data_IF_877755389429
#
_entry.id   IF_877755389429
#
_cell.length_a   1.000
_cell.length_b   1.000
_cell.length_c   1.000
_cell.angle_alpha   90.00
_cell.angle_beta   90.00
_cell.angle_gamma   90.00
#
_symmetry.space_group_name_H-M   'P 1'
#
loop_
_entity.id
_entity.type
_entity.pdbx_description
1 polymer ?
#
# COMPACT_ATOMS: atom_id res chain seq x y z
N UNK A 1 20.32 16.71 -9.39
CA UNK A 1 21.01 15.31 -8.68
C UNK A 1 20.06 14.66 -8.53
N UNK A 2 19.12 13.24 -9.67
CA UNK A 2 18.34 12.33 -9.56
C UNK A 2 18.91 11.49 -8.90
N UNK A 3 19.05 11.24 -7.56
CA UNK A 3 19.60 10.20 -6.70
C UNK A 3 18.57 10.15 -5.64
N UNK A 4 18.10 9.02 -5.70
CA UNK A 4 17.38 8.26 -4.83
C UNK A 4 15.24 7.92 -5.27
N UNK A 5 15.48 8.00 -6.46
CA UNK A 5 14.09 7.55 -6.64
C UNK A 5 14.06 5.89 -6.55
N UNK A 6 12.78 5.49 -5.84
CA UNK A 6 13.01 3.83 -5.54
C UNK A 6 12.54 3.27 -6.80
N UNK A 7 13.04 2.33 -6.96
CA UNK A 7 12.64 1.14 -8.04
C UNK A 7 11.03 1.29 -7.37
N UNK A 8 10.29 1.58 -8.72
CA UNK A 8 8.74 0.84 -8.44
C UNK A 8 8.00 0.01 -9.58
N UNK A 9 7.68 -0.85 -8.54
CA UNK A 9 6.29 -1.57 -9.90
C UNK A 9 4.94 -1.07 -9.37
N UNK A 10 4.42 -0.66 -10.14
CA UNK A 10 3.38 -0.16 -10.46
C UNK A 10 1.65 -1.12 -10.90
N UNK A 11 0.79 -1.15 -10.24
CA UNK A 11 -0.26 -1.85 -10.09
C UNK A 11 -1.26 -1.19 -10.27
N UNK A 12 -1.95 -0.92 -11.64
CA UNK A 12 -2.99 -0.65 -12.19
C UNK A 12 -4.13 -1.58 -11.53
N UNK A 13 -4.75 -0.95 -11.30
CA UNK A 13 -6.19 -1.24 -10.35
C UNK A 13 -7.47 -1.30 -11.39
N UNK A 14 -8.00 -2.74 -12.10
CA UNK A 14 -8.91 -2.49 -12.58
C UNK A 14 -10.65 -3.13 -11.96
N UNK A 15 -10.16 -3.28 -10.13
CA UNK A 15 -11.46 -3.61 -9.74
C UNK A 15 -11.54 -4.55 -8.91
N UNK A 16 -10.26 -5.88 -9.04
CA UNK A 16 -10.77 -6.80 -8.39
C UNK A 16 -10.34 -6.78 -6.78
N UNK A 17 -11.06 -7.59 -6.20
CA UNK A 17 -10.87 -7.50 -4.47
C UNK A 17 -9.78 -7.93 -4.12
N UNK A 18 -8.38 -8.64 -5.10
CA UNK A 18 -7.40 -8.96 -4.96
C UNK A 18 -6.26 -8.09 -5.35
N UNK A 19 -6.34 -6.59 -5.13
CA UNK A 19 -5.63 -5.54 -6.13
C UNK A 19 -4.66 -5.52 -4.48
N UNK A 20 -4.57 -5.24 -3.15
CA UNK A 20 -4.09 -5.15 -2.41
C UNK A 20 -3.07 -6.52 -2.27
N UNK A 21 -3.36 -7.51 -1.98
CA UNK A 21 -2.48 -8.71 -2.36
C UNK A 21 -1.55 -8.83 -3.54
N UNK A 22 -1.95 -8.24 -4.57
CA UNK A 22 -0.61 -8.16 -5.55
C UNK A 22 0.41 -7.55 -5.23
N UNK A 23 -0.03 -6.04 -4.63
CA UNK A 23 0.95 -4.90 -3.86
C UNK A 23 2.07 -5.64 -2.41
N UNK A 24 1.29 -6.42 -2.04
CA UNK A 24 1.63 -7.24 -0.85
C UNK A 24 3.00 -8.20 -1.49
N UNK A 25 2.35 -9.20 -2.64
CA UNK A 25 3.15 -10.19 -3.19
C UNK A 25 4.36 -9.59 -3.58
N UNK A 26 4.52 -8.49 -4.26
CA UNK A 26 5.37 -7.71 -4.86
C UNK A 26 6.64 -6.96 -3.55
N UNK A 27 5.94 -6.60 -2.99
CA UNK A 27 6.82 -5.92 -1.24
C UNK A 27 7.50 -7.42 -0.86
N UNK A 28 7.34 -8.35 -0.84
CA UNK A 28 7.46 -9.75 -0.14
C UNK A 28 8.65 -9.59 -0.99
N UNK A 29 9.02 -9.59 -2.67
CA UNK A 29 9.93 -9.62 -3.40
C UNK A 29 11.36 -8.93 -3.08
N UNK A 30 10.37 -7.76 -1.98
CA UNK A 30 11.55 -6.43 -1.51
C UNK A 30 11.59 -5.89 -2.54
N UNK A 31 10.46 -5.57 -3.68
CA UNK A 31 10.50 -4.56 -4.20
C UNK A 31 9.26 -3.35 -3.90
N UNK A 32 9.75 -2.58 -4.38
CA UNK A 32 8.48 -1.18 -3.72
C UNK A 32 7.68 -1.82 -4.83
N UNK A 33 6.14 -1.23 -4.35
CA UNK A 33 4.93 -0.82 -5.05
C UNK A 33 3.35 -0.08 -4.81
N UNK A 34 3.14 0.65 -5.69
CA UNK A 34 2.14 1.38 -5.53
C UNK A 34 1.37 1.08 -6.83
N UNK A 35 -0.17 1.08 -5.91
CA UNK A 35 -1.46 0.80 -6.84
C UNK A 35 -2.10 2.40 -6.93
N UNK A 36 -2.30 2.24 -8.48
CA UNK A 36 -3.20 3.65 -9.16
C UNK A 36 -4.21 3.37 -9.99
N UNK A 37 -5.49 3.74 -9.87
CA UNK A 37 -6.71 3.59 -10.63
C UNK A 37 -6.43 3.54 -12.06
N UNK A 38 -7.08 2.42 -12.85
CA UNK A 38 -7.06 2.60 -14.11
C UNK A 38 -7.01 3.73 -14.67
N UNK A 39 -7.68 4.57 -14.61
CA UNK A 39 -7.76 6.14 -15.18
C UNK A 39 -6.60 6.99 -15.03
N UNK A 40 -4.98 6.43 -14.35
CA UNK A 40 -4.28 7.03 -13.99
C UNK A 40 -3.58 7.69 -15.25
N UNK A 41 -3.12 9.09 -15.02
CA UNK A 41 -2.67 10.14 -16.05
C UNK A 41 -1.01 9.39 -16.62
N UNK A 42 -0.91 9.78 -17.67
CA UNK A 42 0.09 9.70 -17.90
C UNK A 42 1.42 10.40 -17.22
N UNK A 43 1.21 11.82 -16.86
CA UNK A 43 2.11 12.50 -15.99
C UNK A 43 2.34 11.95 -14.33
N UNK A 44 1.74 11.52 -14.44
CA UNK A 44 1.48 10.29 -12.97
C UNK A 44 2.56 9.35 -12.81
N UNK A 45 2.42 8.69 -14.15
CA UNK A 45 3.55 7.58 -14.46
C UNK A 45 4.69 7.63 -14.85
N UNK A 46 4.90 9.09 -15.61
CA UNK A 46 5.86 9.57 -15.86
C UNK A 46 6.68 9.95 -14.73
N UNK A 47 6.02 10.41 -13.50
CA UNK A 47 6.69 10.96 -12.38
C UNK A 47 7.36 9.74 -11.35
N UNK A 48 6.21 8.97 -11.36
CA UNK A 48 6.60 8.05 -10.71
C UNK A 48 8.22 6.85 -11.66
N UNK A 49 8.11 7.10 -12.59
CA UNK A 49 8.72 6.27 -13.70
C UNK A 49 9.37 5.05 -12.93
N UNK A 50 7.86 3.89 -13.59
CA UNK A 50 7.98 2.44 -12.93
C UNK A 50 9.36 1.72 -13.79
N UNK A 51 9.65 0.22 -12.91
CA UNK A 51 10.35 -0.39 -13.60
C UNK A 51 9.39 -1.82 -14.15
N UNK A 52 8.33 -1.54 -13.70
CA UNK A 52 7.52 -2.51 -14.63
C UNK A 52 5.81 -2.45 -14.35
N UNK A 53 5.03 -3.09 -14.49
CA UNK A 53 3.71 -2.21 -14.69
C UNK A 53 2.74 -3.65 -14.46
N UNK A 54 1.60 -3.89 -13.38
CA UNK A 54 1.07 -5.14 -13.21
C UNK A 54 -0.25 -4.62 -13.57
N UNK A 55 -1.24 -5.18 -14.49
CA UNK A 55 -2.38 -4.77 -14.96
C UNK A 55 -3.49 -6.14 -13.86
N UNK A 56 -4.40 -5.62 -12.96
CA UNK A 56 -4.94 -6.49 -12.00
C UNK A 56 -5.93 -7.18 -12.54
N UNK A 57 -6.31 -8.50 -12.19
CA UNK A 57 -7.71 -8.67 -12.24
C UNK A 57 -9.53 -7.52 -12.84
N UNK A 58 -10.31 -7.92 -12.90
CA UNK A 58 -11.25 -7.21 -12.59
C UNK A 58 -12.60 -8.19 -12.60
N UNK A 59 -13.78 -7.38 -12.10
CA UNK A 59 -15.04 -7.99 -12.31
C UNK A 59 -15.62 -8.39 -13.59
N UNK A 60 -15.21 -7.28 -14.45
CA UNK A 60 -15.76 -7.10 -16.03
C UNK A 60 -15.28 -8.18 -17.15
N UNK A 61 -16.37 -8.50 -18.12
CA UNK A 61 -15.99 -8.37 -19.52
C UNK A 61 -15.00 -7.50 -20.24
N UNK A 62 -14.10 -8.01 -21.15
CA UNK A 62 -13.64 -6.82 -21.86
C UNK A 62 -14.49 -6.33 -23.37
N UNK A 63 -15.52 -6.76 -23.21
CA UNK A 63 -16.61 -6.43 -23.94
C UNK A 63 -17.80 -5.92 -23.15
N UNK A 64 -17.95 -5.82 -21.69
CA UNK A 64 -18.97 -4.79 -21.35
C UNK A 64 -19.08 -3.10 -21.43
N UNK A 65 -20.03 -2.51 -22.17
CA UNK A 65 -20.24 -1.20 -21.53
C UNK A 65 -19.50 -0.48 -20.62
N UNK A 66 -18.78 0.29 -20.91
CA UNK A 66 -17.98 1.31 -19.67
C UNK A 66 -17.02 0.35 -18.33
N UNK A 67 -17.06 -0.76 -19.34
CA UNK A 67 -15.98 -1.87 -18.59
C UNK A 67 -14.19 -0.76 -18.93
N UNK A 68 -13.72 -0.90 -17.75
CA UNK A 68 -12.19 -0.07 -17.31
C UNK A 68 -11.40 -1.04 -18.86
N UNK A 69 -10.91 -0.13 -19.83
CA UNK A 69 -9.76 -0.76 -20.77
C UNK A 69 -8.23 -0.20 -20.53
N UNK A 70 -7.72 -0.50 -21.38
CA UNK A 70 -5.83 -0.30 -20.76
C UNK A 70 -6.26 0.80 -22.20
N UNK A 71 -5.36 2.15 -21.09
CA UNK A 71 -4.97 3.14 -21.87
C UNK A 71 -3.86 3.02 -22.80
N UNK A 72 -3.59 3.57 -23.59
CA UNK A 72 -2.35 3.52 -24.54
C UNK A 72 -0.83 3.80 -23.88
N UNK A 73 -1.33 5.27 -23.09
CA UNK A 73 0.10 5.92 -22.16
C UNK A 73 0.46 4.83 -21.52
N UNK A 74 -0.19 3.90 -21.08
CA UNK A 74 0.36 2.56 -20.01
C UNK A 74 1.27 1.77 -20.99
N UNK A 75 1.28 1.54 -22.23
CA UNK A 75 1.77 0.58 -23.07
C UNK A 75 3.43 1.55 -22.90
N UNK A 76 3.01 2.86 -23.75
CA UNK A 76 3.94 3.57 -24.08
C UNK A 76 4.80 4.22 -23.35
N UNK A 77 4.65 3.47 -22.08
CA UNK A 77 5.74 3.75 -20.80
C UNK A 77 6.84 2.92 -21.38
N UNK A 78 6.53 2.21 -22.30
CA UNK A 78 8.04 1.29 -22.71
C UNK A 78 8.68 0.30 -21.63
N UNK A 79 8.34 0.00 -20.54
CA UNK A 79 8.40 -1.00 -19.65
C UNK A 79 8.20 -2.07 -19.38
N UNK A 80 8.04 -3.55 -18.69
CA UNK A 80 7.63 -4.14 -18.40
C UNK A 80 6.32 -4.85 -18.27
N UNK A 81 5.52 -5.18 -18.79
CA UNK A 81 3.65 -5.50 -18.11
C UNK A 81 3.67 -6.93 -18.07
N UNK A 82 3.07 -7.02 -16.66
CA UNK A 82 2.13 -8.59 -16.39
C UNK A 82 0.84 -8.39 -16.71
N UNK A 83 0.03 -9.15 -16.95
CA UNK A 83 -1.81 -8.80 -17.03
C UNK A 83 -2.20 -9.74 -16.58
N UNK A 84 -2.55 -9.83 -15.20
CA UNK A 84 -3.41 -11.07 -14.78
C UNK A 84 -4.84 -10.60 -14.69
N UNK A 85 -5.49 -11.91 -15.22
CA UNK A 85 -6.90 -12.71 -15.63
C UNK A 85 -7.70 -11.38 -16.08
N UNK A 86 -8.21 -10.41 -15.69
CA UNK A 86 -8.55 -9.24 -16.59
C UNK A 86 -7.48 -8.28 -17.11
N UNK A 87 -6.44 -8.20 -16.44
CA UNK A 87 -5.60 -7.48 -17.20
C UNK A 87 -4.87 -8.14 -18.20
N UNK A 88 -4.99 -9.95 -18.51
CA UNK A 88 -4.60 -10.44 -19.65
C UNK A 88 -4.89 -10.54 -20.88
N UNK A 89 -6.48 -10.00 -20.39
CA UNK A 89 -7.76 -10.00 -21.43
C UNK A 89 -7.53 -8.74 -21.95
N UNK A 90 -7.37 -7.56 -21.15
CA UNK A 90 -6.74 -6.43 -21.64
C UNK A 90 -5.84 -6.04 -23.11
N UNK A 91 -5.02 -6.71 -22.04
CA UNK A 91 -3.34 -6.66 -23.01
C UNK A 91 -3.66 -7.94 -24.74
N UNK A 92 -4.64 -8.59 -24.47
CA UNK A 92 -5.25 -9.43 -25.47
C UNK A 92 -6.15 -8.67 -26.57
N UNK A 93 -6.90 -7.91 -25.72
CA UNK A 93 -7.64 -7.41 -26.36
C UNK A 93 -7.16 -6.32 -27.51
N UNK A 94 -5.70 -5.14 -26.62
CA UNK A 94 -5.30 -4.27 -26.84
C UNK A 94 -4.32 -4.57 -27.87
N UNK A 95 -3.20 -5.61 -27.90
CA UNK A 95 -2.88 -5.93 -29.31
C UNK A 95 -3.77 -7.25 -30.45
N UNK A 96 -4.50 -6.70 -30.65
CA UNK A 96 -5.73 -7.74 -31.47
C UNK A 96 -5.69 -9.17 -31.52
N UNK A 97 -5.79 -9.79 -30.36
CA UNK A 97 -6.07 -11.22 -29.84
C UNK A 97 -7.18 -11.59 -29.30
N UNK A 98 -8.38 -12.54 -29.87
CA UNK A 98 -9.51 -12.53 -29.53
C UNK A 98 -9.89 -13.23 -28.34
N UNK A 99 -10.56 -12.83 -27.65
CA UNK A 99 -11.43 -13.03 -26.44
C UNK A 99 -12.84 -13.56 -26.76
N UNK A 100 -13.35 -14.71 -25.64
CA UNK A 100 -14.36 -15.20 -25.86
C UNK A 100 -14.39 -15.80 -24.51
N UNK A 101 -16.18 -15.63 -24.26
CA UNK A 101 -16.87 -16.13 -22.93
C UNK A 101 -16.33 -17.90 -23.17
N UNK A 102 -15.60 -18.30 -22.16
CA UNK A 102 -14.94 -19.87 -22.30
C UNK A 102 -16.31 -20.64 -22.22
N UNK A 103 -16.80 -21.70 -22.85
CA UNK A 103 -17.77 -23.10 -22.78
C UNK A 103 -18.15 -23.39 -21.34
N UNK A 104 -16.57 -23.63 -20.32
CA UNK A 104 -16.66 -23.74 -19.52
C UNK A 104 -16.29 -23.24 -18.55
N UNK A 105 -16.69 -22.52 -17.66
CA UNK A 105 -16.21 -21.17 -16.81
C UNK A 105 -15.36 -22.21 -15.54
N UNK A 106 -14.25 -21.17 -15.50
CA UNK A 106 -12.94 -21.93 -14.69
C UNK A 106 -12.65 -21.24 -13.47
N UNK A 107 -13.32 -21.30 -12.38
CA UNK A 107 -13.04 -21.32 -11.26
C UNK A 107 -12.55 -22.52 -10.33
N UNK A 108 -11.64 -22.37 -9.44
CA UNK A 108 -10.98 -23.17 -8.48
C UNK A 108 -9.50 -23.39 -8.46
N UNK A 109 -9.29 -24.58 -8.18
CA UNK A 109 -7.89 -25.21 -8.38
C UNK A 109 -7.67 -25.92 -9.97
N UNK A 110 -6.76 -25.86 -10.33
CA UNK A 110 -6.17 -26.10 -11.64
C UNK A 110 -4.86 -26.11 -11.80
N UNK A 111 -4.62 -27.28 -13.17
CA UNK A 111 -2.58 -27.42 -13.03
C UNK A 111 -2.11 -27.04 -14.27
N UNK A 112 -1.26 -26.20 -14.48
CA UNK A 112 -0.67 -25.17 -15.10
C UNK A 112 0.06 -26.35 -15.68
N UNK A 113 0.53 -26.55 -16.61
CA UNK A 113 1.58 -27.56 -17.70
C UNK A 113 2.48 -25.87 -18.19
N UNK A 114 3.77 -25.89 -17.84
CA UNK A 114 4.29 -24.75 -18.65
C UNK A 114 5.22 -25.42 -19.91
N UNK A 115 4.70 -24.60 -20.96
CA UNK A 115 5.23 -24.74 -21.64
C UNK A 115 6.98 -24.90 -21.96
N UNK A 116 7.52 -25.44 -22.93
CA UNK A 116 9.55 -25.74 -22.97
C UNK A 116 9.87 -24.46 -23.16
N UNK A 117 9.17 -23.26 -22.36
CA UNK A 117 9.25 -22.20 -23.18
C UNK A 117 10.73 -21.79 -21.87
N UNK A 118 11.72 -20.92 -21.85
CA UNK A 118 12.52 -20.73 -20.95
C UNK A 118 11.96 -19.10 -20.95
N UNK A 119 11.06 -18.46 -20.36
CA UNK A 119 10.45 -17.62 -20.05
C UNK A 119 11.18 -17.15 -18.87
N UNK A 120 11.39 -16.10 -18.77
CA UNK A 120 12.10 -15.97 -17.28
C UNK A 120 11.18 -15.28 -15.78
N UNK A 121 9.02 -15.41 -16.46
CA UNK A 121 8.79 -15.37 -15.72
C UNK A 121 8.28 -16.77 -14.60
N UNK A 122 8.89 -17.51 -15.18
CA UNK A 122 8.55 -19.37 -14.79
C UNK A 122 10.20 -19.65 -14.14
N UNK A 123 10.95 -19.02 -14.39
CA UNK A 123 12.49 -19.36 -14.02
C UNK A 123 12.45 -19.77 -12.45
N UNK A 124 13.22 -21.25 -12.70
CA UNK A 124 13.02 -21.76 -11.17
C UNK A 124 11.96 -22.88 -10.30
N UNK A 125 10.93 -22.48 -11.64
CA UNK A 125 9.80 -23.07 -11.41
C UNK A 125 9.67 -24.68 -11.87
N UNK A 126 9.25 -25.79 -11.58
CA UNK A 126 8.91 -26.97 -11.75
C UNK A 126 7.70 -27.26 -12.08
N UNK A 127 7.43 -27.84 -14.01
CA UNK A 127 5.70 -28.34 -14.14
C UNK A 127 5.21 -29.42 -13.72
N UNK A 128 3.95 -29.76 -13.56
CA UNK A 128 3.18 -28.62 -13.61
C UNK A 128 3.06 -27.89 -12.42
N UNK A 129 2.21 -26.27 -12.24
CA UNK A 129 1.81 -25.91 -10.94
C UNK A 129 0.59 -26.08 -10.83
N UNK A 130 0.29 -26.06 -9.56
CA UNK A 130 -0.66 -25.96 -8.90
C UNK A 130 -1.50 -24.39 -8.82
N UNK A 131 -2.34 -23.76 -9.50
CA UNK A 131 -2.86 -22.39 -9.94
C UNK A 131 -4.42 -21.93 -9.15
N UNK A 132 -4.83 -21.16 -9.46
CA UNK A 132 -5.97 -20.54 -8.59
C UNK A 132 -6.91 -19.97 -10.25
N UNK A 133 -7.71 -20.19 -10.61
CA UNK A 133 -8.57 -19.99 -11.88
C UNK A 133 -9.69 -19.16 -11.06
N UNK A 134 -9.99 -18.18 -11.61
CA UNK A 134 -11.16 -17.47 -11.35
C UNK A 134 -11.97 -16.34 -12.43
N UNK A 135 -12.11 -16.78 -13.77
CA UNK A 135 -12.52 -16.73 -15.16
C UNK A 135 -13.64 -17.17 -15.96
N UNK A 136 -14.69 -16.27 -16.99
CA UNK A 136 -15.82 -15.90 -17.66
C UNK A 136 -15.43 -16.24 -18.90
N UNK A 137 -14.02 -15.63 -19.06
CA UNK A 137 -13.74 -15.17 -20.80
C UNK A 137 -12.34 -15.44 -20.92
N UNK A 138 -11.62 -15.94 -21.54
CA UNK A 138 -10.65 -16.52 -21.81
C UNK A 138 -10.18 -15.46 -23.28
N UNK A 139 -8.86 -15.58 -23.27
CA UNK A 139 -8.13 -15.77 -24.90
C UNK A 139 -8.54 -17.09 -25.90
N UNK A 140 -8.76 -16.91 -26.88
CA UNK A 140 -9.12 -18.07 -27.76
C UNK A 140 -7.95 -17.96 -29.19
N UNK A 141 -7.70 -16.47 -29.80
CA UNK A 141 -6.34 -16.52 -30.57
C UNK A 141 -5.60 -15.53 -29.76
N UNK A 142 -4.21 -15.83 -29.87
CA UNK A 142 -3.26 -15.13 -29.45
C UNK A 142 -3.07 -14.30 -29.88
N UNK A 143 -2.61 -12.84 -29.49
CA UNK A 143 -2.19 -11.50 -30.20
C UNK A 143 -1.09 -11.68 -30.95
N UNK A 144 -1.09 -10.89 -31.91
CA UNK A 144 0.47 -10.78 -32.83
C UNK A 144 1.68 -10.69 -32.22
N UNK A 145 2.65 -11.79 -32.20
CA UNK A 145 4.32 -11.37 -31.52
C UNK A 145 4.09 -12.32 -29.81
N UNK A 146 2.55 -12.83 -29.76
CA UNK A 146 2.65 -13.07 -28.62
C UNK A 146 2.83 -14.86 -28.44
N UNK A 147 3.30 -15.27 -27.91
CA UNK A 147 3.46 -17.11 -27.77
C UNK A 147 2.73 -16.97 -26.49
N UNK A 148 2.29 -18.63 -26.46
CA UNK A 148 1.95 -19.25 -25.10
C UNK A 148 3.20 -19.89 -24.07
N UNK A 149 3.10 -19.67 -22.81
CA UNK A 149 4.15 -19.93 -22.31
C UNK A 149 3.81 -21.23 -21.14
N UNK A 150 2.10 -20.83 -21.14
CA UNK A 150 1.38 -21.85 -20.19
C UNK A 150 0.04 -22.94 -20.55
N UNK A 151 -0.39 -23.61 -20.37
CA UNK A 151 -1.67 -24.27 -20.40
C UNK A 151 -1.92 -24.84 -19.65
N UNK A 152 -3.60 -24.82 -18.78
CA UNK A 152 -4.47 -25.73 -18.40
C UNK A 152 -5.28 -26.71 -18.92
N UNK A 153 -6.41 -27.53 -18.25
CA UNK A 153 -6.89 -28.64 -19.11
C UNK A 153 -8.16 -27.81 -19.48
N UNK A 154 -8.46 -26.18 -19.40
CA UNK A 154 -9.57 -25.99 -19.97
C UNK A 154 -9.23 -24.42 -20.40
N UNK A 155 -7.91 -23.78 -20.35
CA UNK A 155 -7.75 -22.85 -20.65
C UNK A 155 -6.23 -23.05 -21.82
N UNK A 156 -6.60 -23.59 -22.91
CA UNK A 156 -5.63 -23.71 -24.03
C UNK A 156 -3.88 -22.43 -24.03
N UNK A 157 -4.63 -21.67 -23.56
CA UNK A 157 -3.48 -20.17 -23.25
C UNK A 157 -4.04 -19.54 -22.01
N UNK A 158 -3.17 -20.42 -20.98
CA UNK A 158 -3.65 -20.00 -19.46
C UNK A 158 -2.33 -18.88 -19.30
N UNK A 159 -1.26 -18.86 -19.88
CA UNK A 159 -0.12 -18.28 -19.65
C UNK A 159 0.29 -17.71 -21.29
N UNK A 160 0.43 -16.73 -21.46
CA UNK A 160 1.37 -15.86 -22.38
C UNK A 160 2.60 -14.95 -22.52
N UNK A 161 3.45 -14.51 -23.63
CA UNK A 161 4.37 -13.79 -23.55
C UNK A 161 4.75 -13.49 -24.92
N UNK A 162 4.99 -11.98 -24.52
CA UNK A 162 6.10 -11.47 -26.17
C UNK A 162 7.37 -10.90 -25.31
N UNK A 163 8.20 -12.26 -25.60
CA UNK A 163 9.65 -11.80 -24.54
C UNK A 163 10.09 -10.44 -25.32
N UNK A 164 10.13 -10.26 -26.60
CA UNK A 164 10.57 -8.89 -27.59
C UNK A 164 10.55 -7.83 -26.65
N UNK A 165 8.99 -7.64 -26.78
CA UNK A 165 7.91 -6.53 -25.51
C UNK A 165 8.02 -6.96 -24.32
N UNK A 166 8.44 -7.64 -24.04
CA UNK A 166 8.72 -7.91 -22.24
C UNK A 166 7.01 -7.64 -21.83
N UNK A 167 5.87 -8.82 -22.69
CA UNK A 167 4.45 -8.30 -21.73
C UNK A 167 4.22 -9.89 -22.16
N UNK A 168 3.77 -9.71 -20.67
CA UNK A 168 3.28 -11.25 -19.58
C UNK A 168 1.67 -10.99 -19.96
N UNK A 169 0.96 -12.60 -19.89
CA UNK A 169 -0.07 -12.76 -19.58
C UNK A 169 -0.63 -13.82 -18.57
N UNK A 170 -0.98 -13.85 -17.51
CA UNK A 170 -1.62 -14.85 -16.41
C UNK A 170 -2.97 -15.07 -16.75
N UNK A 171 -4.01 -16.15 -16.92
CA UNK A 171 -5.19 -15.95 -16.99
C UNK A 171 -5.67 -16.82 -15.79
N UNK A 172 -4.68 -17.08 -14.34
CA UNK A 172 -4.90 -17.33 -13.33
C UNK A 172 -4.16 -16.09 -12.23
N UNK A 173 -4.76 -16.23 -11.08
CA UNK A 173 -4.16 -15.28 -9.82
C UNK A 173 -3.30 -16.22 -9.32
N UNK A 174 -1.66 -15.13 -9.31
CA UNK A 174 -0.91 -15.86 -8.44
C UNK A 174 -0.58 -15.25 -7.27
N UNK A 175 -1.50 -14.04 -7.13
CA UNK A 175 -1.72 -13.22 -5.81
C UNK A 175 -2.01 -13.87 -4.61
N UNK A 176 -3.11 -14.88 -5.25
CA UNK A 176 -3.85 -15.51 -4.12
C UNK A 176 -3.03 -17.05 -3.29
N UNK A 177 -3.32 -17.56 -2.32
CA UNK A 177 -2.61 -18.39 -1.34
C UNK A 177 -3.12 -19.70 -1.99
N UNK A 178 -3.80 -19.42 -2.76
CA UNK A 178 -4.34 -21.30 -3.66
C UNK A 178 -3.51 -21.00 -4.70
N UNK A 179 -2.39 -20.52 -4.90
CA UNK A 179 -1.29 -20.62 -6.30
C UNK A 179 -0.42 -20.87 -5.43
N UNK A 180 0.79 -21.76 -4.76
CA UNK A 180 1.59 -22.03 -3.81
C UNK A 180 2.85 -21.23 -4.32
N UNK A 181 2.81 -21.38 -5.62
CA UNK A 181 4.69 -20.74 -6.11
C UNK A 181 4.07 -19.03 -6.82
N UNK A 182 2.89 -18.76 -6.56
CA UNK A 182 2.73 -17.74 -6.97
C UNK A 182 3.28 -16.02 -6.50
N UNK A 183 3.88 -16.36 -5.44
CA UNK A 183 5.00 -15.34 -4.94
C UNK A 183 6.43 -15.50 -6.17
N UNK A 184 6.48 -16.81 -6.38
CA UNK A 184 7.93 -17.00 -7.35
C UNK A 184 7.43 -16.18 -8.79
N UNK A 185 6.31 -16.64 -9.20
CA UNK A 185 6.30 -16.21 -10.20
C UNK A 185 6.27 -14.73 -10.19
N UNK A 186 5.49 -14.00 -9.17
CA UNK A 186 5.73 -12.16 -9.15
C UNK A 186 7.13 -11.66 -8.83
N UNK A 187 7.74 -12.63 -8.18
CA UNK A 187 9.77 -12.17 -7.72
C UNK A 187 9.91 -12.21 -8.97
N UNK A 188 9.99 -13.57 -9.73
CA UNK A 188 10.75 -13.08 -11.33
C UNK A 188 10.14 -12.02 -11.94
N UNK A 189 9.02 -11.44 -12.61
CA UNK A 189 8.83 -10.69 -13.35
C UNK A 189 9.41 -9.39 -12.66
N UNK A 190 9.38 -9.23 -10.77
CA UNK A 190 9.86 -8.08 -10.09
C UNK A 190 11.03 -8.45 -10.63
N UNK A 191 12.49 -9.03 -10.35
CA UNK A 191 13.39 -9.61 -10.94
C UNK A 191 14.33 -9.67 -11.60
N UNK A 192 14.16 -10.44 -12.39
CA UNK A 192 14.02 -10.92 -13.56
C UNK A 192 13.74 -10.31 -14.46
N UNK A 193 12.26 -9.87 -15.12
CA UNK A 193 12.33 -9.45 -15.80
C UNK A 193 12.35 -7.52 -16.33
N UNK A 194 11.59 -7.39 -14.76
CA UNK A 194 11.93 -5.55 -14.76
C UNK A 194 12.86 -5.03 -14.05
N UNK A 195 14.38 -6.42 -13.75
CA UNK A 195 15.74 -6.02 -13.50
C UNK A 195 15.69 -5.19 -12.01
N UNK A 196 14.91 -5.01 -11.22
CA UNK A 196 14.41 -4.56 -9.62
C UNK A 196 15.50 -5.54 -8.72
N UNK A 197 16.08 -4.85 -8.00
CA UNK A 197 17.33 -4.81 -6.99
C UNK A 197 17.15 -5.55 -6.09
N UNK A 198 15.75 -5.69 -5.66
CA UNK A 198 14.80 -6.35 -4.05
C UNK A 198 15.16 -5.42 -3.08
N UNK A 199 16.09 -4.11 -2.94
CA UNK A 199 16.32 -2.88 -2.07
C UNK A 199 15.43 -2.72 -0.74
N UNK A 200 13.81 -3.39 -1.06
CA UNK A 200 12.71 -2.47 -0.54
C UNK A 200 12.83 -3.52 0.68
N UNK A 201 13.55 -3.16 1.92
CA UNK A 201 13.91 -3.50 3.14
C UNK A 201 13.41 -3.00 4.38
N UNK A 202 13.22 -3.39 5.88
CA UNK A 202 12.89 -2.82 6.49
C UNK A 202 14.23 -1.96 7.04
N UNK A 203 15.15 -2.36 6.90
CA UNK A 203 16.50 -1.27 7.46
C UNK A 203 17.05 -0.36 6.36
N UNK A 204 16.85 -0.56 5.13
CA UNK A 204 16.95 0.19 3.75
C UNK A 204 15.64 1.46 4.57
N UNK A 205 14.56 1.19 4.62
CA UNK A 205 13.41 2.13 4.84
C UNK A 205 13.74 2.91 5.90
N UNK A 206 14.33 2.30 7.06
CA UNK A 206 14.26 3.38 8.12
C UNK A 206 15.29 3.84 8.09
N UNK A 207 16.12 3.62 7.82
CA UNK A 207 17.51 4.61 7.11
C UNK A 207 17.12 5.80 5.82
N UNK A 208 16.44 5.17 4.90
CA UNK A 208 15.96 6.48 4.40
C UNK A 208 15.00 7.56 4.63
N UNK A 209 13.93 7.14 5.82
CA UNK A 209 13.27 7.48 6.30
C UNK A 209 13.37 8.77 7.64
N UNK A 210 15.06 7.94 8.06
CA UNK A 210 15.32 9.20 8.97
C UNK A 210 16.65 10.15 8.56
N UNK A 211 16.73 9.70 7.36
CA UNK A 211 17.56 10.72 6.28
C UNK A 211 16.41 12.32 5.72
N UNK A 212 15.38 11.62 5.57
CA UNK A 212 14.27 12.46 4.97
C UNK A 212 13.66 13.33 5.73
N UNK A 213 12.94 12.79 7.33
CA UNK A 213 13.06 13.55 8.07
C UNK A 213 13.70 14.41 8.70
N UNK A 214 15.20 14.15 8.78
CA UNK A 214 16.13 15.14 9.27
C UNK A 214 16.15 16.26 7.80
N UNK A 215 16.32 16.29 6.96
CA UNK A 215 16.03 17.10 5.81
C UNK A 215 15.10 17.80 5.76
N UNK A 216 14.35 17.46 6.00
CA UNK A 216 12.36 18.34 5.80
C UNK A 216 12.56 19.03 7.00
N UNK A 217 13.49 18.47 8.01
CA UNK A 217 12.67 19.18 9.73
C UNK A 217 13.95 20.04 9.69
N UNK A 218 14.94 20.03 9.02
CA UNK A 218 16.33 21.12 9.66
C UNK A 218 16.60 21.48 11.23
N UNK A 219 16.32 22.17 11.69
CA UNK A 219 16.16 23.20 13.18
C UNK A 219 15.22 22.95 13.75
N UNK A 220 14.19 23.03 12.80
CA UNK A 220 12.51 22.94 13.20
C UNK A 220 11.52 22.53 14.51
N UNK A 221 10.81 22.43 15.04
CA UNK A 221 10.12 21.49 16.30
C UNK A 221 9.50 21.17 15.74
N UNK A 222 8.79 19.40 16.49
CA UNK A 222 8.48 18.35 15.77
C UNK A 222 7.58 18.08 17.30
N UNK A 223 6.15 17.96 17.06
CA UNK A 223 5.05 17.27 17.37
C UNK A 223 4.72 16.06 17.23
N UNK A 224 4.59 14.97 17.86
CA UNK A 224 3.61 13.77 17.81
C UNK A 224 2.73 13.16 18.47
N UNK A 225 1.61 13.06 18.15
CA UNK A 225 0.61 12.45 19.66
C UNK A 225 0.76 10.93 19.32
N UNK A 226 1.26 10.57 20.93
CA UNK A 226 1.22 9.28 20.98
C UNK A 226 0.19 8.11 21.32
N UNK A 227 -0.28 7.29 21.41
CA UNK A 227 -1.41 6.93 21.70
C UNK A 227 -1.06 5.55 22.15
N UNK A 228 -0.83 5.26 22.77
CA UNK A 228 0.13 3.59 22.90
C UNK A 228 0.60 2.64 21.77
N UNK A 229 -0.10 2.68 20.78
CA UNK A 229 -0.91 2.00 19.56
C UNK A 229 0.89 1.86 19.04
N UNK A 230 0.81 1.22 18.14
CA UNK A 230 2.12 0.65 17.26
C UNK A 230 3.11 1.44 16.82
N UNK A 231 1.51 2.25 15.80
CA UNK A 231 1.96 2.77 14.60
C UNK A 231 2.72 4.26 15.31
N UNK A 232 1.79 5.12 16.24
CA UNK A 232 2.22 6.05 16.40
C UNK A 232 3.99 5.89 16.95
N UNK A 233 3.60 4.95 18.28
CA UNK A 233 5.08 4.64 18.36
C UNK A 233 6.28 4.64 17.56
N UNK A 234 5.77 3.51 16.14
CA UNK A 234 7.40 3.66 15.39
C UNK A 234 7.33 5.12 14.97
N UNK A 235 6.43 5.76 14.68
CA UNK A 235 6.39 7.16 14.27
C UNK A 235 7.48 8.10 15.25
N UNK A 236 6.97 8.03 16.23
CA UNK A 236 7.60 9.15 17.49
C UNK A 236 9.11 8.72 17.32
N UNK A 237 9.27 7.02 17.35
CA UNK A 237 10.86 6.40 17.56
C UNK A 237 11.41 6.81 16.23
N UNK A 238 10.97 6.73 15.15
CA UNK A 238 11.71 7.16 13.74
C UNK A 238 11.75 8.72 14.07
N UNK A 239 10.86 9.44 13.88
CA UNK A 239 11.18 10.97 14.24
C UNK A 239 12.20 11.44 15.40
N UNK A 240 12.25 10.76 16.34
CA UNK A 240 13.81 10.97 17.82
C UNK A 240 14.75 10.55 16.76
N UNK A 241 14.84 9.27 16.32
CA UNK A 241 16.09 8.74 15.45
C UNK A 241 16.59 9.90 14.81
N UNK A 242 15.69 11.06 13.73
CA UNK A 242 15.99 11.47 12.72
C UNK A 242 16.67 13.24 13.80
N UNK A 243 16.02 13.34 14.34
CA UNK A 243 15.93 15.12 14.65
C UNK A 243 16.31 15.06 16.50
N UNK A 244 16.32 14.00 17.08
CA UNK A 244 16.61 14.00 18.51
C UNK A 244 15.56 14.98 19.55
N UNK A 245 15.94 16.05 20.33
CA UNK A 245 15.14 16.56 21.21
C UNK A 245 14.22 17.42 20.59
N UNK A 246 14.27 17.69 19.30
CA UNK A 246 13.28 18.83 18.21
C UNK A 246 12.04 18.02 18.38
N UNK A 247 11.58 16.40 18.79
CA UNK A 247 10.78 16.05 19.01
C UNK A 247 10.21 16.32 20.10
N UNK A 248 8.55 16.79 20.05
CA UNK A 248 8.13 16.61 21.28
C UNK A 248 6.88 15.71 21.57
N UNK A 249 6.99 14.74 21.99
CA UNK A 249 5.69 13.35 21.93
C UNK A 249 5.15 13.59 23.08
N UNK A 250 3.18 14.08 22.41
CA UNK A 250 2.39 14.13 23.47
C UNK A 250 1.49 12.71 23.48
N UNK A 251 1.68 12.52 25.06
CA UNK A 251 0.72 11.27 25.39
C UNK A 251 -0.72 12.10 26.30
N UNK A 252 -1.86 11.64 25.78
CA UNK A 252 -2.80 12.58 26.60
C UNK A 252 -3.80 10.69 27.48
N UNK A 253 -3.79 10.77 28.68
CA UNK A 253 -4.54 10.63 29.45
C UNK A 253 -6.23 10.57 29.24
N UNK A 254 -7.01 10.54 28.33
CA UNK A 254 -8.18 10.72 28.06
C UNK A 254 -9.37 9.98 29.39
N UNK A 255 -8.97 8.92 30.23
CA UNK A 255 -9.37 8.20 31.30
C UNK A 255 -10.60 7.24 30.76
N UNK A 256 -10.48 6.89 29.12
CA UNK A 256 -11.03 5.87 28.37
C UNK A 256 -10.27 4.68 28.23
N UNK A 257 -8.41 4.74 29.06
CA UNK A 257 -7.37 3.50 28.73
C UNK A 257 -8.11 2.31 29.69
N UNK A 258 -7.29 1.50 29.52
CA UNK A 258 -7.60 0.36 30.34
C UNK A 258 -6.46 0.62 31.58
N UNK A 259 -7.21 -0.35 32.96
CA UNK A 259 -6.48 -0.24 34.00
C UNK A 259 -4.98 -0.23 33.97
N UNK A 260 -4.21 0.71 34.26
CA UNK A 260 -2.75 0.81 34.05
C UNK A 260 -2.45 1.18 32.61
N UNK A 261 -3.15 1.33 32.07
CA UNK A 261 -2.48 1.20 30.14
C UNK A 261 -1.59 2.77 30.41
N UNK A 262 -1.92 3.37 31.39
CA UNK A 262 -1.36 4.94 30.76
C UNK A 262 0.16 4.63 31.50
N UNK A 263 0.31 4.51 32.79
CA UNK A 263 1.56 3.67 33.32
C UNK A 263 2.39 2.98 32.79
N UNK A 264 2.01 2.18 31.65
CA UNK A 264 2.48 1.05 31.25
C UNK A 264 3.34 2.10 29.57
N UNK A 265 2.27 2.25 29.33
CA UNK A 265 2.70 3.18 28.14
C UNK A 265 3.97 4.46 28.79
N UNK A 266 3.26 5.39 29.50
CA UNK A 266 4.53 5.76 30.06
C UNK A 266 5.96 5.56 30.43
N UNK A 267 5.97 4.34 31.07
CA UNK A 267 7.49 3.40 30.67
C UNK A 267 7.72 3.18 29.95
N UNK A 268 7.30 2.97 28.85
CA UNK A 268 7.48 2.21 27.67
C UNK A 268 8.10 3.61 26.80
N UNK A 269 7.57 4.50 26.59
CA UNK A 269 7.75 5.99 26.14
C UNK A 269 8.69 6.37 26.84
N UNK A 270 9.17 6.62 28.01
CA UNK A 270 10.51 6.51 28.48
C UNK A 270 11.83 6.05 28.51
N UNK A 271 11.51 4.74 27.54
CA UNK A 271 12.31 4.10 27.25
C UNK A 271 12.68 4.13 26.19
N UNK A 272 12.03 4.56 24.85
CA UNK A 272 12.35 4.32 23.39
C UNK A 272 12.55 6.22 23.24
N UNK A 273 11.62 6.99 23.89
CA UNK A 273 11.94 8.23 23.36
C UNK A 273 12.19 9.49 24.18
N UNK A 274 13.26 8.47 25.24
CA UNK A 274 14.67 9.05 25.99
C UNK A 274 13.55 10.37 26.91
N UNK A 275 12.53 10.51 27.22
CA UNK A 275 12.01 11.54 27.83
C UNK A 275 11.61 12.61 27.55
N UNK A 276 11.79 12.92 26.30
CA UNK A 276 10.93 13.56 25.27
C UNK A 276 9.13 13.62 25.17
N UNK A 277 8.51 13.25 26.35
CA UNK A 277 7.10 13.41 26.67
C UNK A 277 6.10 13.79 26.97
N UNK A 278 5.72 14.47 26.75
CA UNK A 278 4.61 15.55 27.51
C UNK A 278 3.18 14.42 27.88
N UNK A 279 3.37 14.42 28.96
CA UNK A 279 1.88 13.18 29.77
C UNK A 279 0.85 14.60 30.02
N UNK A 280 -0.31 14.12 29.54
CA UNK A 280 -1.39 15.24 30.27
C UNK A 280 -2.72 14.18 30.70
N UNK A 281 -2.55 14.38 32.09
CA UNK A 281 -4.31 14.44 32.56
C UNK A 281 -5.15 14.92 32.05
N UNK A 282 -6.37 14.26 31.46
CA UNK A 282 -6.85 14.55 30.90
C UNK A 282 -8.39 14.55 31.35
N UNK A 283 -8.30 13.55 32.07
CA UNK A 283 -9.59 12.37 32.59
C UNK A 283 -10.88 13.09 32.83
N UNK A 284 -10.90 13.99 33.41
CA UNK A 284 -11.98 14.47 33.88
C UNK A 284 -12.71 15.71 32.94
N UNK A 285 -11.92 16.14 31.61
CA UNK A 285 -11.77 16.89 30.70
C UNK A 285 -12.76 16.20 29.81
N UNK A 286 -12.46 15.09 29.81
CA UNK A 286 -13.05 13.50 28.64
C UNK A 286 -14.48 13.30 29.46
N UNK A 287 -14.43 12.96 30.18
CA UNK A 287 -15.40 12.39 30.96
C UNK A 287 -16.63 13.68 31.04
N UNK A 288 -16.32 14.77 31.34
CA UNK A 288 -17.44 15.53 31.31
C UNK A 288 -17.77 15.86 30.40
N UNK A 289 -17.01 16.02 29.30
CA UNK A 289 -17.60 16.21 27.76
C UNK A 289 -18.61 15.24 27.19
N UNK A 290 -18.01 13.75 27.61
CA UNK A 290 -19.08 12.90 27.57
C UNK A 290 -20.27 12.46 28.22
N UNK A 291 -20.59 13.12 29.61
CA UNK A 291 -21.58 13.16 30.33
C UNK A 291 -22.95 13.44 29.79
N UNK A 292 -23.78 12.38 29.81
CA UNK A 292 -24.88 12.22 29.06
C UNK A 292 -25.02 11.37 27.82
N UNK A 293 -23.85 11.58 27.01
CA UNK A 293 -24.12 11.42 25.22
C UNK A 293 -24.05 9.62 25.08
N UNK A 294 -25.08 9.41 24.92
CA UNK A 294 -25.36 7.78 24.43
C UNK A 294 -24.62 7.15 23.02
N UNK A 295 -25.06 8.66 21.84
CA UNK A 295 -25.16 8.05 20.63
C UNK A 295 -23.34 7.66 19.88
N UNK A 296 -23.10 6.72 19.90
CA UNK A 296 -21.61 6.52 19.59
C UNK A 296 -20.70 7.44 18.57
N UNK A 297 -21.64 8.01 17.39
CA UNK A 297 -20.85 9.03 16.53
C UNK A 297 -20.74 10.54 16.88
N UNK A 298 -21.40 11.03 18.08
CA UNK A 298 -21.34 11.91 18.90
C UNK A 298 -20.36 11.79 20.14
N UNK A 299 -20.16 10.84 20.28
CA UNK A 299 -19.09 10.65 21.48
C UNK A 299 -17.89 10.51 20.76
N UNK A 300 -17.42 9.92 19.15
CA UNK A 300 -16.34 9.84 18.51
C UNK A 300 -15.70 11.58 18.15
N UNK A 301 -17.20 12.18 17.90
CA UNK A 301 -16.61 13.83 17.29
C UNK A 301 -16.17 14.87 18.85
N UNK A 302 -16.87 14.13 20.22
CA UNK A 302 -16.68 14.98 21.10
C UNK A 302 -14.99 14.77 21.64
N UNK A 303 -14.82 13.42 21.22
CA UNK A 303 -13.15 12.82 21.90
C UNK A 303 -12.48 13.41 20.44
N UNK A 304 -12.48 13.14 19.72
CA UNK A 304 -12.08 13.91 18.55
C UNK A 304 -11.41 15.99 18.92
N UNK A 305 -12.53 16.19 18.96
CA UNK A 305 -12.28 17.79 19.38
C UNK A 305 -11.97 17.86 20.63
N UNK A 306 -11.93 16.87 21.66
CA UNK A 306 -10.98 17.69 22.69
C UNK A 306 -9.89 17.22 22.41
N UNK A 307 -9.46 16.31 22.18
CA UNK A 307 -8.05 15.80 21.45
C UNK A 307 -7.51 16.74 20.33
N UNK A 308 -8.05 17.34 19.55
CA UNK A 308 -7.83 18.78 18.82
C UNK A 308 -7.06 19.46 19.80
N UNK A 309 -8.03 20.43 20.75
CA UNK A 309 -7.73 21.33 21.82
C UNK A 309 -6.63 20.92 22.49
N UNK A 310 -6.37 19.99 23.14
CA UNK A 310 -5.69 19.82 24.03
C UNK A 310 -4.15 19.94 23.60
N UNK A 311 -4.21 19.16 22.16
CA UNK A 311 -2.87 19.37 21.20
C UNK A 311 -1.99 21.15 20.85
N UNK A 312 -3.60 21.72 20.48
CA UNK A 312 -3.31 23.06 20.08
C UNK A 312 -3.15 24.12 21.43
N UNK A 313 -3.66 23.38 22.77
CA UNK A 313 -2.86 24.34 24.07
C UNK A 313 -1.62 23.79 24.59
N UNK A 314 -1.42 22.73 24.09
CA UNK A 314 -0.04 21.93 24.24
C UNK A 314 0.93 22.76 23.30
N UNK A 315 0.97 23.06 22.14
CA UNK A 315 1.53 23.39 20.95
C UNK A 315 2.22 24.60 20.96
N UNK A 316 1.47 25.60 21.70
CA UNK A 316 0.97 26.77 21.85
C UNK A 316 2.05 27.14 23.34
N UNK A 317 2.38 26.23 24.06
CA UNK A 317 3.32 26.43 25.56
C UNK A 317 4.51 25.75 24.94
N UNK A 318 4.76 25.03 23.93
CA UNK A 318 6.15 24.46 23.10
C UNK A 318 6.43 25.92 22.60
N UNK A 319 6.06 26.88 22.40
CA UNK A 319 6.51 28.46 21.24
C UNK A 319 6.27 27.99 19.77
N UNK A 320 7.27 27.96 18.92
CA UNK A 320 7.66 28.22 17.45
C UNK A 320 7.26 26.10 17.23
N UNK A 321 6.43 25.32 16.78
CA UNK A 321 6.20 24.18 16.47
C UNK A 321 5.99 24.38 14.82
N UNK A 322 6.53 23.94 13.92
CA UNK A 322 6.56 23.57 12.65
C UNK A 322 6.12 22.74 11.92
N UNK A 323 5.89 21.06 12.52
CA UNK A 323 5.78 19.93 12.05
C UNK A 323 5.17 19.05 13.06
N UNK A 324 3.96 18.47 12.09
CA UNK A 324 2.99 17.46 12.61
C UNK A 324 3.23 16.00 12.56
N UNK A 325 4.07 14.87 13.33
CA UNK A 325 4.12 13.61 13.18
C UNK A 325 2.82 12.48 12.82
N UNK A 326 2.37 12.01 12.03
CA UNK A 326 1.59 11.56 12.36
C UNK A 326 1.41 9.49 11.37
N UNK A 327 0.94 8.74 12.25
CA UNK A 327 0.78 7.42 11.66
C UNK A 327 0.12 6.75 10.93
N UNK A 328 -0.19 7.75 9.79
CA UNK A 328 -1.03 7.33 8.25
C UNK A 328 -0.67 5.67 7.71
N UNK A 329 -0.84 5.49 7.40
CA UNK A 329 -0.26 3.70 6.62
C UNK A 329 -0.88 4.24 5.27
N UNK A 330 -0.36 2.86 4.59
CA UNK A 330 -0.69 2.63 3.20
C UNK A 330 -2.50 2.61 2.82
N UNK A 331 -2.90 1.90 3.82
CA UNK A 331 -4.67 1.68 4.09
C UNK A 331 -5.36 2.71 3.79
N UNK A 332 -4.99 3.46 4.95
CA UNK A 332 -5.70 5.08 4.75
C UNK A 332 -5.45 5.70 3.60
N UNK A 333 -4.04 5.89 3.17
CA UNK A 333 -4.29 6.36 2.16
C UNK A 333 -5.32 6.12 0.50
N UNK A 334 -5.16 4.88 0.39
CA UNK A 334 -5.70 4.49 -0.32
C UNK A 334 -7.41 4.64 -0.40
N UNK A 335 -7.88 4.34 1.02
CA UNK A 335 -9.07 4.35 1.09
C UNK A 335 -9.60 5.83 1.15
N UNK A 336 -8.63 7.00 1.34
CA UNK A 336 -9.01 8.33 1.25
C UNK A 336 -9.15 8.61 -0.60
N UNK A 337 -7.94 8.02 -1.23
CA UNK A 337 -8.15 8.36 -2.66
C UNK A 337 -9.44 8.24 -3.45
N UNK A 338 -10.25 6.60 -3.02
CA UNK A 338 -11.39 6.04 -3.77
C UNK A 338 -12.78 7.03 -3.69
N UNK A 339 -13.31 7.90 -4.93
CA UNK A 339 -14.74 8.21 -4.54
C UNK A 339 -15.57 7.79 -3.99
N UNK A 340 -15.70 7.52 -2.82
CA UNK A 340 -16.33 6.54 -1.91
C UNK A 340 -17.75 7.22 -1.92
N UNK A 341 -18.61 6.28 -2.16
CA UNK A 341 -19.89 6.53 -1.30
C UNK A 341 -19.85 7.32 -0.33
N UNK A 342 -20.99 7.97 0.38
CA UNK A 342 -21.36 8.39 1.40
C UNK A 342 -20.60 8.13 2.77
N UNK A 343 -20.48 6.34 2.79
CA UNK A 343 -19.87 5.53 3.48
C UNK A 343 -17.94 5.88 3.93
N UNK A 344 -17.63 6.22 2.87
CA UNK A 344 -16.03 6.59 3.40
C UNK A 344 -15.65 8.12 3.56
N UNK A 345 -16.54 9.21 3.12
CA UNK A 345 -16.48 10.32 4.04
C UNK A 345 -16.85 9.87 5.35
N UNK A 346 -17.66 9.27 6.08
CA UNK A 346 -17.96 9.06 6.94
C UNK A 346 -16.49 8.23 7.79
N UNK A 347 -15.69 7.47 6.94
CA UNK A 347 -14.28 7.21 7.80
C UNK A 347 -13.04 7.95 8.03
N UNK A 348 -13.08 9.10 7.53
CA UNK A 348 -12.50 10.04 7.42
C UNK A 348 -12.70 10.80 8.51
N UNK A 349 -13.21 10.97 9.74
CA UNK A 349 -13.83 10.89 10.66
C UNK A 349 -13.27 10.25 11.94
N UNK A 350 -12.58 9.05 11.97
CA UNK A 350 -11.63 8.14 12.51
C UNK A 350 -10.24 8.77 12.67
N UNK A 351 -9.60 9.52 11.83
CA UNK A 351 -8.32 10.16 12.01
C UNK A 351 -8.23 11.77 12.07
N UNK A 352 -8.91 12.04 13.11
CA UNK A 352 -9.33 13.28 13.60
C UNK A 352 -8.07 14.54 13.64
N UNK A 353 -7.06 13.82 13.61
CA UNK A 353 -5.33 14.33 13.38
C UNK A 353 -5.52 15.24 12.58
N UNK A 354 -6.01 15.07 11.35
CA UNK A 354 -6.14 15.69 10.06
C UNK A 354 -6.61 16.84 9.64
N UNK A 355 -7.18 17.64 11.04
CA UNK A 355 -7.64 19.07 11.21
C UNK A 355 -6.63 19.94 11.95
N UNK A 356 -5.89 19.14 12.83
CA UNK A 356 -4.60 19.87 12.79
C UNK A 356 -3.77 20.81 12.30
N UNK A 357 -3.29 20.48 11.08
CA UNK A 357 -2.28 21.16 10.25
C UNK A 357 -3.08 22.52 9.77
N UNK A 358 -4.51 22.00 9.13
CA UNK A 358 -4.82 23.60 8.82
C UNK A 358 -5.39 24.67 9.61
N UNK A 359 -5.57 24.23 10.82
CA UNK A 359 -5.61 25.03 11.81
C UNK A 359 -4.72 25.88 12.92
N UNK A 360 -3.19 24.98 12.73
CA UNK A 360 -2.24 25.60 12.69
C UNK A 360 -1.12 25.41 12.23
N UNK A 361 -1.26 25.82 10.95
CA UNK A 361 0.04 25.77 10.10
C UNK A 361 1.07 24.51 10.11
N UNK A 362 1.26 23.98 10.44
CA UNK A 362 1.45 22.52 10.80
C UNK A 362 2.00 21.69 8.88
N UNK A 363 3.07 21.96 8.80
CA UNK A 363 3.71 20.57 7.84
C UNK A 363 3.63 19.40 8.09
N UNK A 364 3.20 18.40 7.59
CA UNK A 364 3.18 16.88 8.18
C UNK A 364 4.07 16.12 7.73
N UNK A 365 4.72 15.20 8.97
CA UNK A 365 5.57 14.26 8.26
C UNK A 365 4.58 12.85 8.78
N UNK A 366 4.59 11.60 7.83
CA UNK A 366 4.03 10.73 7.69
C UNK A 366 5.07 9.59 7.52
N UNK A 367 5.55 8.86 8.27
CA UNK A 367 6.58 8.21 7.63
C UNK A 367 6.45 7.29 7.43
N UNK A 368 5.18 6.33 7.82
CA UNK A 368 4.39 5.44 7.74
C UNK A 368 3.79 5.05 6.44
N UNK A 369 3.36 6.14 5.74
CA UNK A 369 2.42 6.16 4.44
C UNK A 369 2.44 5.51 3.79
N UNK A 370 3.65 5.08 3.15
CA UNK A 370 3.90 4.10 2.52
C UNK A 370 3.72 2.57 2.91
N UNK A 371 3.56 1.75 3.95
CA UNK A 371 3.73 0.61 4.56
C UNK A 371 2.34 0.19 5.15
N UNK A 372 2.10 -1.32 4.84
CA UNK A 372 0.96 -1.67 5.46
C UNK A 372 1.15 -1.94 6.89
N UNK A 373 0.19 -2.68 7.80
CA UNK A 373 0.55 -2.62 8.86
C UNK A 373 1.51 -3.87 9.55
N UNK A 374 1.47 -4.72 8.78
CA UNK A 374 2.71 -5.74 8.95
C UNK A 374 3.87 -5.19 9.33
N UNK A 375 4.20 -4.69 7.67
CA UNK A 375 5.46 -3.78 7.56
C UNK A 375 6.30 -2.71 8.79
N UNK A 376 5.08 -1.72 9.37
CA UNK A 376 5.08 -1.06 10.44
C UNK A 376 5.42 -2.04 11.94
N UNK A 377 4.76 -3.32 11.74
CA UNK A 377 5.10 -3.81 13.00
C UNK A 377 6.72 -4.20 12.97
N UNK A 378 6.88 -4.96 11.51
CA UNK A 378 8.39 -4.85 11.33
C UNK A 378 9.63 -3.76 11.50
N UNK A 379 9.26 -2.58 11.10
CA UNK A 379 9.67 -1.33 11.00
C UNK A 379 9.66 -1.12 12.91
N UNK A 380 9.05 -1.17 13.95
CA UNK A 380 8.83 -1.46 14.86
C UNK A 380 9.87 -2.49 15.91
N UNK A 381 9.95 -3.35 15.61
CA UNK A 381 10.78 -5.03 15.99
C UNK A 381 11.78 -4.45 15.36
N UNK A 382 12.28 -3.88 14.33
CA UNK A 382 13.67 -3.43 14.20
C UNK A 382 14.23 -2.64 14.56
N UNK A 383 13.28 -1.42 14.75
CA UNK A 383 14.06 -0.26 15.98
C UNK A 383 13.93 -0.76 17.50
N UNK A 384 13.13 -2.21 18.05
CA UNK A 384 13.59 -2.64 19.05
C UNK A 384 12.16 -2.28 19.79
N UNK A 385 11.28 -2.30 19.56
CA UNK A 385 9.66 -1.38 20.10
C UNK A 385 9.03 -2.95 20.38
#
# INVERSE_FOLDING_TARGET
>A
MRSNQRETVVVIDYGTQYNQLIVRRVRECHVYCEMLPWEVSAETLQELNPKGIILSGGPNSVYDEGAPQLLPHIVEQGVPILGICYGMQLLGQYFEGEIAPAEAREYGLAQLELDHSQSPLFQGLDSPLEIWMSHGDRIEELPPGFEVIGRSPNSPIAAMADEERQLYGLQFHPEVVHTPRGRDILCNFCLEVCGCRGDWTTGAFIEKQVAAIREQVGDDRVICAVSGGVDSTVVATLVRRAVGDQLTAIFVDNGLLRKGEAEENMERFSRYLQGNVVHIDAQERFLDALEGVTDPERKRMIIGREFIAIFEEEARKLGQVDFLAQGTLYPDVIESATPATASAARIKTHHNVGALPEKMDLELIEPLRFLFKDEARDVGSALGL
#
